data_IF_895794535312
#
_entry.id   IF_895794535312
#
_cell.length_a   1.000
_cell.length_b   1.000
_cell.length_c   1.000
_cell.angle_alpha   90.00
_cell.angle_beta   90.00
_cell.angle_gamma   90.00
#
_symmetry.space_group_name_H-M   'P 1'
#
loop_
_entity.id
_entity.type
_entity.pdbx_description
1 polymer ?
#
# COMPACT_ATOMS: atom_id res chain seq x y z
N UNK A 1 34.74 -5.06 -2.55
CA UNK A 1 34.02 -3.24 -2.95
C UNK A 1 32.44 -3.70 -2.97
N UNK A 2 31.50 -3.29 -2.91
CA UNK A 2 30.27 -2.84 -2.93
C UNK A 2 30.05 -1.74 -3.74
N UNK A 3 29.11 -2.42 -5.10
CA UNK A 3 28.48 -1.27 -5.87
C UNK A 3 26.65 -1.72 -6.06
N UNK A 4 26.41 -0.77 -7.40
CA UNK A 4 24.99 -1.25 -8.15
C UNK A 4 24.92 -3.19 -7.77
N UNK A 5 25.85 -3.75 -8.63
CA UNK A 5 25.20 -4.87 -9.36
C UNK A 5 25.62 -5.82 -8.01
N UNK A 6 26.49 -5.60 -6.43
CA UNK A 6 26.33 -6.36 -5.40
C UNK A 6 25.37 -6.98 -5.14
N UNK A 7 25.18 -8.36 -4.79
CA UNK A 7 24.16 -8.71 -4.10
C UNK A 7 24.34 -8.28 -3.12
N UNK A 8 22.57 -8.19 -2.22
CA UNK A 8 22.01 -7.75 -0.72
C UNK A 8 21.15 -8.63 -0.09
N UNK A 9 21.78 -9.22 1.03
CA UNK A 9 21.23 -9.78 1.80
C UNK A 9 20.23 -9.09 3.06
N UNK A 10 19.08 -9.25 3.25
CA UNK A 10 18.40 -8.54 4.45
C UNK A 10 17.83 -9.47 5.06
N UNK A 11 18.39 -10.33 6.39
CA UNK A 11 17.53 -11.08 7.37
C UNK A 11 17.80 -12.79 6.37
N UNK A 12 16.75 -13.17 5.97
CA UNK A 12 16.96 -14.46 4.96
C UNK A 12 16.42 -14.52 3.63
N UNK A 13 16.73 -12.75 2.97
CA UNK A 13 16.25 -13.03 1.24
C UNK A 13 17.33 -12.08 0.95
N UNK A 14 18.06 -12.70 -0.09
CA UNK A 14 18.94 -12.15 -1.07
C UNK A 14 18.49 -11.64 -2.12
N UNK A 15 18.66 -10.21 -2.63
CA UNK A 15 18.75 -9.33 -3.91
C UNK A 15 19.80 -9.75 -4.85
N UNK A 16 19.80 -10.45 -6.13
CA UNK A 16 20.63 -10.22 -7.07
C UNK A 16 21.61 -9.38 -7.22
N UNK A 17 21.31 -8.06 -7.19
CA UNK A 17 21.53 -6.52 -7.16
C UNK A 17 20.86 -5.42 -6.28
N UNK A 18 21.55 -4.44 -6.32
CA UNK A 18 20.45 -2.81 -5.43
C UNK A 18 19.48 -2.60 -6.52
N UNK A 19 18.95 -3.07 -7.24
CA UNK A 19 18.52 -2.40 -7.90
C UNK A 19 16.90 -2.65 -7.80
N UNK A 20 15.51 -1.91 -7.16
CA UNK A 20 14.55 -1.86 -6.77
C UNK A 20 13.67 -0.92 -7.13
N UNK A 21 12.44 -2.05 -7.54
CA UNK A 21 11.46 -1.35 -8.76
C UNK A 21 10.62 -0.92 -7.60
N UNK A 22 10.28 0.06 -7.27
CA UNK A 22 9.46 0.74 -6.40
C UNK A 22 7.82 0.64 -6.76
N UNK A 23 7.23 0.51 -5.78
CA UNK A 23 5.48 0.46 -6.05
C UNK A 23 5.30 1.58 -6.46
N UNK A 24 4.41 1.53 -8.05
CA UNK A 24 3.92 2.42 -8.68
C UNK A 24 2.99 2.51 -8.97
N UNK A 25 0.98 3.09 -8.93
CA UNK A 25 0.03 2.58 -9.24
C UNK A 25 -0.23 1.92 -10.26
N UNK A 26 -0.52 1.86 -11.15
CA UNK A 26 -1.42 1.45 -12.50
C UNK A 26 -2.52 1.63 -12.92
N UNK A 27 -3.75 1.46 -11.60
CA UNK A 27 -4.90 1.90 -11.47
C UNK A 27 -5.91 1.34 -12.39
N UNK A 28 -5.34 -0.23 -12.76
CA UNK A 28 -5.72 -0.97 -13.76
C UNK A 28 -6.89 -1.85 -12.82
N UNK A 29 -7.28 -2.05 -11.92
CA UNK A 29 -8.00 -2.96 -11.31
C UNK A 29 -9.28 -2.78 -11.51
N UNK A 30 -10.32 -3.57 -11.84
CA UNK A 30 -11.69 -3.10 -11.42
C UNK A 30 -11.99 -3.27 -9.74
N UNK A 31 -13.52 -2.38 -9.50
CA UNK A 31 -13.74 -2.17 -8.22
C UNK A 31 -13.55 -3.50 -6.91
N UNK A 32 -13.31 -4.51 -7.40
CA UNK A 32 -13.01 -5.53 -6.30
C UNK A 32 -11.33 -5.92 -6.33
N UNK A 33 -10.21 -4.94 -6.91
CA UNK A 33 -9.40 -4.68 -6.60
C UNK A 33 -8.20 -5.74 -7.28
N UNK A 34 -8.65 -7.06 -7.64
CA UNK A 34 -8.22 -7.58 -7.99
C UNK A 34 -6.65 -7.57 -9.07
N UNK A 35 -6.14 -8.49 -9.05
CA UNK A 35 -4.25 -8.28 -10.10
C UNK A 35 -5.15 -8.58 -11.59
N UNK A 36 -4.67 -8.03 -12.47
CA UNK A 36 -5.07 -8.02 -13.80
C UNK A 36 -3.59 -8.51 -14.84
N UNK A 37 -4.12 -8.50 -16.13
CA UNK A 37 -3.02 -9.29 -16.96
C UNK A 37 -2.03 -7.85 -17.53
N UNK A 38 -2.43 -6.58 -17.11
CA UNK A 38 -1.75 -5.00 -16.61
C UNK A 38 -0.91 -5.28 -15.91
N UNK A 39 -0.82 -5.59 -14.87
CA UNK A 39 -0.26 -5.66 -13.48
C UNK A 39 1.09 -6.89 -14.12
N UNK A 40 0.30 -7.86 -14.38
CA UNK A 40 1.46 -9.18 -14.78
C UNK A 40 2.37 -8.63 -15.98
N UNK A 41 2.05 -8.40 -16.93
CA UNK A 41 2.70 -7.86 -17.78
C UNK A 41 3.95 -6.79 -17.55
N UNK A 42 3.01 -5.33 -16.39
CA UNK A 42 4.06 -4.74 -16.28
C UNK A 42 5.10 -5.30 -15.39
N UNK A 43 4.90 -5.83 -14.13
CA UNK A 43 5.54 -6.31 -13.22
C UNK A 43 6.62 -7.53 -13.57
N UNK A 44 6.27 -8.62 -15.03
CA UNK A 44 7.26 -9.50 -15.23
C UNK A 44 8.21 -8.59 -16.44
N UNK A 45 7.95 -8.19 -16.89
CA UNK A 45 8.46 -7.16 -17.49
C UNK A 45 9.50 -6.42 -17.04
N UNK A 46 9.42 -5.81 -16.09
CA UNK A 46 10.19 -5.25 -14.51
C UNK A 46 11.63 -6.28 -14.08
N UNK A 47 10.87 -7.66 -13.95
CA UNK A 47 11.56 -8.60 -13.43
C UNK A 47 12.53 -9.36 -14.61
N UNK A 48 12.28 -9.05 -15.59
CA UNK A 48 12.73 -9.47 -16.90
C UNK A 48 14.08 -8.82 -17.06
N UNK A 49 13.84 -7.34 -16.98
CA UNK A 49 14.90 -6.13 -17.09
C UNK A 49 16.02 -6.35 -16.17
N UNK A 50 15.90 -7.61 -14.76
CA UNK A 50 17.56 -7.66 -13.99
C UNK A 50 17.24 -7.07 -12.69
N UNK A 51 16.17 -6.12 -12.34
CA UNK A 51 16.16 -5.99 -11.18
C UNK A 51 16.39 -6.89 -10.22
N UNK A 52 16.87 -6.51 -8.65
CA UNK A 52 16.44 -7.43 -7.31
C UNK A 52 15.51 -7.60 -7.02
N UNK A 53 14.66 -6.48 -6.61
CA UNK A 53 12.95 -6.42 -6.18
C UNK A 53 12.48 -5.92 -6.67
N UNK A 54 10.82 -6.36 -7.11
CA UNK A 54 9.82 -5.31 -7.66
C UNK A 54 9.15 -5.75 -6.84
N UNK A 55 8.62 -4.63 -6.50
CA UNK A 55 7.26 -4.13 -5.61
C UNK A 55 6.56 -4.26 -5.99
N UNK A 56 5.05 -4.83 -6.12
CA UNK A 56 3.84 -4.46 -6.44
C UNK A 56 3.47 -3.00 -6.05
N UNK A 57 2.56 -2.37 -6.43
CA UNK A 57 1.87 -1.19 -6.37
C UNK A 57 1.17 -0.76 -4.95
N UNK A 58 0.95 -0.14 -4.29
CA UNK A 58 0.24 0.38 -2.99
C UNK A 58 -0.93 -0.86 -3.17
N UNK A 59 -0.92 -1.74 -3.11
CA UNK A 59 -2.10 -2.92 -2.51
C UNK A 59 -3.20 -2.49 -1.19
N UNK A 60 -4.24 -2.21 -1.26
CA UNK A 60 -4.89 -1.37 -0.28
C UNK A 60 -5.68 -2.59 0.82
N UNK A 61 -5.69 -2.35 1.55
CA UNK A 61 -5.56 -3.32 3.23
C UNK A 61 -7.47 -3.38 3.37
N UNK A 62 -7.67 -2.45 2.76
CA UNK A 62 -9.56 -2.30 3.05
C UNK A 62 -10.13 -1.60 1.62
N UNK A 63 -11.13 -1.88 1.23
CA UNK A 63 -11.83 -1.54 0.10
C UNK A 63 -12.02 -0.18 0.18
N UNK A 64 -12.40 0.58 1.50
CA UNK A 64 -12.04 2.25 1.73
C UNK A 64 -10.82 2.81 1.47
N UNK A 65 -9.98 2.01 1.31
CA UNK A 65 -8.10 2.33 1.96
C UNK A 65 -7.71 2.62 0.63
N UNK A 66 -8.50 2.40 -0.48
CA UNK A 66 -7.95 3.00 -1.84
C UNK A 66 -7.73 4.21 -2.60
N UNK A 67 -6.95 4.72 -2.71
CA UNK A 67 -6.73 6.01 -3.61
C UNK A 67 -7.91 6.03 -4.49
N UNK A 68 -7.82 4.92 -5.75
CA UNK A 68 -9.10 5.10 -6.43
C UNK A 68 -9.90 4.02 -6.13
N UNK A 69 -10.92 3.92 -7.45
CA UNK A 69 -11.51 2.72 -8.02
C UNK A 69 -10.54 1.53 -8.17
N UNK A 70 -10.12 1.93 -8.56
CA UNK A 70 -8.99 0.82 -9.77
C UNK A 70 -7.49 0.36 -9.20
N UNK A 71 -7.89 0.69 -8.12
CA UNK A 71 -6.49 0.43 -7.40
C UNK A 71 -6.44 -0.62 -7.24
N UNK A 72 -5.64 -1.76 -6.66
CA UNK A 72 -4.71 -2.64 -6.07
C UNK A 72 -5.07 -3.07 -5.09
N UNK A 73 -5.48 -4.06 -4.34
CA UNK A 73 -6.57 -4.81 -3.08
C UNK A 73 -5.71 -5.96 -2.84
N UNK A 74 -5.77 -6.26 -1.35
CA UNK A 74 -5.22 -7.68 -0.57
C UNK A 74 -5.98 -7.50 0.58
N UNK A 75 -7.33 -6.91 0.57
CA UNK A 75 -8.44 -7.25 1.52
C UNK A 75 -9.31 -8.52 1.68
N UNK A 76 -9.45 -8.89 0.58
CA UNK A 76 -10.12 -10.57 0.27
C UNK A 76 -9.08 -11.44 0.16
N UNK A 77 -9.65 -12.52 0.14
CA UNK A 77 -9.05 -14.33 -0.09
C UNK A 77 -9.42 -14.37 -1.60
N UNK A 78 -10.61 -14.15 -1.92
CA UNK A 78 -10.48 -13.63 -3.84
C UNK A 78 -9.24 -13.14 -4.46
N UNK A 79 -8.95 -12.07 -3.86
CA UNK A 79 -7.76 -11.38 -4.83
C UNK A 79 -6.73 -12.35 -4.56
N UNK A 80 -6.21 -13.71 -3.86
CA UNK A 80 -5.02 -14.12 -3.81
C UNK A 80 -4.52 -14.89 -4.90
N UNK A 81 -5.43 -15.27 -5.63
CA UNK A 81 -4.77 -16.42 -7.20
C UNK A 81 -4.34 -15.31 -7.83
N UNK A 82 -4.44 -14.03 -8.39
CA UNK A 82 -3.80 -12.86 -8.83
C UNK A 82 -3.01 -12.64 -8.41
N UNK A 83 -2.55 -12.41 -7.16
CA UNK A 83 -1.14 -11.95 -6.20
C UNK A 83 -0.37 -13.53 -6.44
N UNK A 84 -0.83 -14.44 -5.62
CA UNK A 84 -0.08 -15.77 -6.39
C UNK A 84 0.88 -15.82 -7.58
N UNK A 85 0.18 -15.06 -8.82
CA UNK A 85 0.33 -15.59 -10.25
C UNK A 85 1.59 -14.22 -10.17
N UNK A 86 1.04 -12.90 -9.74
CA UNK A 86 2.41 -12.19 -9.57
C UNK A 86 3.46 -12.41 -8.97
N UNK A 87 3.67 -12.80 -7.89
CA UNK A 87 4.68 -13.45 -7.08
C UNK A 87 5.16 -14.38 -7.53
N UNK A 88 4.80 -15.54 -7.83
CA UNK A 88 5.43 -16.88 -8.65
C UNK A 88 6.15 -15.67 -10.12
N UNK A 89 5.17 -15.40 -10.95
CA UNK A 89 5.92 -14.73 -11.63
C UNK A 89 7.45 -13.93 -11.94
N UNK A 90 7.32 -12.90 -10.75
CA UNK A 90 8.52 -12.62 -10.69
C UNK A 90 9.84 -12.67 -10.07
N UNK A 91 9.47 -14.23 -8.95
CA UNK A 91 9.94 -15.34 -8.61
C UNK A 91 11.05 -15.60 -9.93
N UNK A 92 10.33 -16.12 -10.84
CA UNK A 92 11.00 -16.81 -12.13
C UNK A 92 11.51 -15.86 -12.60
N UNK A 93 11.52 -14.96 -13.07
CA UNK A 93 12.38 -14.09 -13.37
C UNK A 93 13.78 -13.73 -12.79
N UNK A 94 13.91 -14.13 -11.24
CA UNK A 94 15.27 -14.03 -10.27
C UNK A 94 15.17 -13.14 -9.98
N UNK A 95 13.94 -11.96 -9.89
CA UNK A 95 13.80 -11.26 -8.55
C UNK A 95 12.86 -11.75 -7.72
N UNK A 96 13.34 -10.67 -6.47
CA UNK A 96 12.33 -11.14 -5.25
C UNK A 96 10.98 -10.30 -5.57
N UNK A 97 10.02 -10.88 -4.95
CA UNK A 97 8.14 -10.59 -5.15
C UNK A 97 8.53 -9.76 -3.79
N UNK A 98 8.23 -7.82 -3.78
CA UNK A 98 7.81 -6.98 -3.32
C UNK A 98 6.06 -6.98 -3.00
N UNK A 99 5.52 -6.48 -2.19
CA UNK A 99 4.33 -6.03 -2.07
C UNK A 99 4.47 -5.19 -1.20
N UNK A 100 3.52 -3.59 -1.49
CA UNK A 100 3.78 -2.47 -0.60
C UNK A 100 2.46 -2.21 0.03
N UNK A 101 2.03 -2.28 1.35
CA UNK A 101 0.75 -2.70 1.95
C UNK A 101 0.04 -1.10 2.10
N UNK A 102 -0.70 -0.76 1.76
CA UNK A 102 -1.30 0.75 1.96
C UNK A 102 -3.16 0.73 2.05
N UNK A 103 -3.06 2.20 2.85
CA UNK A 103 -4.18 2.88 3.03
C UNK A 103 -4.08 4.34 2.87
N UNK A 104 -5.23 4.94 2.11
CA UNK A 104 -5.18 6.16 1.56
C UNK A 104 -5.36 6.94 2.38
N UNK A 105 -6.00 6.60 3.53
CA UNK A 105 -6.68 7.70 4.05
C UNK A 105 -7.36 8.97 3.45
N UNK A 106 -7.42 10.03 4.14
CA UNK A 106 -7.95 11.49 3.16
C UNK A 106 -7.66 11.61 1.77
N UNK A 107 -7.17 11.11 1.44
CA UNK A 107 -6.51 11.41 -0.29
C UNK A 107 -7.17 9.76 -0.72
N UNK A 108 -7.97 9.08 0.22
CA UNK A 108 -8.91 7.90 -0.75
C UNK A 108 -9.89 8.65 -1.99
N UNK A 109 -10.71 7.97 -2.63
CA UNK A 109 -11.68 8.37 -2.86
C UNK A 109 -11.53 9.51 -4.18
N UNK A 110 -10.64 8.89 -5.06
CA UNK A 110 -10.55 9.95 -5.90
C UNK A 110 -10.10 9.25 -7.20
N UNK A 111 -10.17 9.96 -8.50
CA UNK A 111 -10.28 9.74 -9.92
C UNK A 111 -8.63 9.31 -9.90
N UNK A 112 -8.12 8.32 -10.79
CA UNK A 112 -7.17 8.40 -11.47
C UNK A 112 -6.57 9.52 -11.80
N UNK A 113 -5.20 9.39 -11.71
CA UNK A 113 -4.07 10.70 -11.88
C UNK A 113 -4.50 11.59 -13.39
N UNK A 114 -4.80 10.94 -14.23
CA UNK A 114 -5.39 11.33 -15.84
C UNK A 114 -7.19 12.07 -15.63
N UNK A 115 -7.39 11.82 -14.70
CA UNK A 115 -8.87 12.66 -14.64
C UNK A 115 -8.49 13.41 -13.06
N UNK A 116 -9.47 14.24 -12.73
CA UNK A 116 -9.78 15.46 -11.78
C UNK A 116 -11.05 15.36 -11.29
N UNK A 117 -10.96 15.30 -9.77
CA UNK A 117 -12.29 15.47 -8.77
C UNK A 117 -12.21 13.93 -8.26
N UNK A 118 -13.61 13.19 -7.71
CA UNK A 118 -13.78 12.55 -6.95
C UNK A 118 -13.59 11.47 -7.44
N UNK A 119 -13.77 10.20 -6.74
CA UNK A 119 -14.12 8.54 -7.71
C UNK A 119 -15.94 9.07 -7.96
N UNK A 120 -16.13 8.37 -9.00
CA UNK A 120 -17.54 8.10 -9.41
C UNK A 120 -17.91 6.47 -9.32
N UNK A 121 -19.00 5.48 -8.30
CA UNK A 121 -19.20 6.27 -7.27
C UNK A 121 -18.05 6.34 -5.81
N UNK A 122 -18.36 7.19 -5.26
CA UNK A 122 -17.28 7.54 -3.90
C UNK A 122 -17.68 7.55 -2.95
N UNK A 123 -16.39 7.26 -2.22
CA UNK A 123 -16.88 6.79 -0.86
C UNK A 123 -15.95 8.01 0.05
N UNK A 124 -16.70 7.94 1.20
CA UNK A 124 -16.53 8.73 2.67
C UNK A 124 -15.36 7.99 3.00
N UNK A 125 -13.70 9.18 2.69
CA UNK A 125 -12.49 8.57 3.02
C UNK A 125 -12.54 9.08 4.68
N UNK A 126 -11.14 7.93 5.26
CA UNK A 126 -10.99 7.77 6.58
C UNK A 126 -10.14 8.11 6.96
N UNK A 127 -9.49 9.56 8.19
CA UNK A 127 -8.37 9.92 8.46
C UNK A 127 -8.75 10.56 10.21
N UNK A 128 -7.58 10.83 10.77
CA UNK A 128 -6.59 11.08 12.25
C UNK A 128 -8.03 12.10 12.56
N UNK A 129 -7.97 13.47 11.44
CA UNK A 129 -8.79 14.60 12.34
C UNK A 129 -10.53 14.63 10.48
N UNK A 130 -10.93 15.22 10.64
CA UNK A 130 -12.18 16.25 10.08
C UNK A 130 -11.51 17.14 9.26
N UNK A 131 -10.50 16.30 8.56
CA UNK A 131 -9.13 17.85 7.77
C UNK A 131 -9.37 17.54 5.77
N UNK A 132 -9.56 18.07 5.20
CA UNK A 132 -9.53 17.75 3.79
C UNK A 132 -8.47 17.93 3.37
N UNK A 133 -7.66 17.99 2.51
CA UNK A 133 -6.34 18.14 1.90
C UNK A 133 -6.73 18.65 0.64
N UNK A 134 -6.65 19.76 0.37
CA UNK A 134 -6.66 20.70 -0.59
C UNK A 134 -8.18 20.85 -0.93
N UNK A 135 -8.47 20.17 -1.93
CA UNK A 135 -9.73 19.78 -3.21
C UNK A 135 -10.51 18.67 -2.41
N UNK A 136 -9.73 17.52 -1.56
CA UNK A 136 -10.48 16.42 -2.04
C UNK A 136 -11.53 16.31 -0.53
N UNK A 137 -12.15 15.31 -0.45
CA UNK A 137 -13.20 15.21 0.24
C UNK A 137 -12.90 15.04 1.44
N UNK A 138 -13.52 15.68 2.46
CA UNK A 138 -13.27 15.86 3.94
C UNK A 138 -13.36 14.52 4.60
N UNK A 139 -12.21 13.48 5.07
CA UNK A 139 -12.41 12.60 5.51
C UNK A 139 -13.85 12.81 7.47
N UNK A 140 -13.85 11.73 7.18
CA UNK A 140 -14.60 11.43 8.77
C UNK A 140 -13.42 10.89 9.62
N UNK A 141 -13.63 11.24 10.52
CA UNK A 141 -12.17 11.25 12.14
C UNK A 141 -12.51 9.81 12.32
N UNK A 142 -12.02 9.33 12.46
CA UNK A 142 -11.64 7.57 12.92
C UNK A 142 -11.90 7.62 14.34
N UNK A 143 -12.38 6.43 15.08
CA UNK A 143 -13.00 6.52 16.11
C UNK A 143 -12.00 5.10 16.59
N UNK A 144 -11.50 4.91 17.82
CA UNK A 144 -10.37 4.18 18.39
C UNK A 144 -11.00 2.15 17.75
N UNK A 145 -12.39 2.36 17.54
CA UNK A 145 -12.89 0.97 16.73
C UNK A 145 -12.09 0.70 15.19
N UNK A 146 -12.33 2.07 14.52
CA UNK A 146 -11.98 2.42 13.13
C UNK A 146 -10.36 1.70 12.87
N UNK A 147 -9.56 2.53 14.19
CA UNK A 147 -8.07 2.14 14.39
C UNK A 147 -7.82 0.86 14.35
N UNK A 148 -8.02 0.07 15.38
CA UNK A 148 -7.93 -1.32 15.52
C UNK A 148 -8.65 -2.03 14.53
N UNK A 149 -9.55 -2.03 13.55
CA UNK A 149 -9.80 -2.90 11.94
C UNK A 149 -9.05 -2.08 11.24
N UNK A 150 -8.37 -1.18 10.92
CA UNK A 150 -7.44 -1.01 10.00
C UNK A 150 -5.92 -1.81 10.44
N UNK A 151 -5.66 -1.78 11.70
CA UNK A 151 -4.83 -2.44 12.49
C UNK A 151 -4.40 -3.66 11.94
N UNK A 152 -5.74 -4.63 11.93
CA UNK A 152 -6.68 -5.99 11.95
C UNK A 152 -5.84 -5.48 10.65
N UNK A 153 -6.79 -5.04 9.71
CA UNK A 153 -6.58 -4.76 8.07
C UNK A 153 -5.48 -5.08 7.38
N UNK A 154 -4.25 -4.38 7.99
CA UNK A 154 -2.71 -4.50 8.02
C UNK A 154 -2.57 -5.92 8.30
N UNK A 155 -2.47 -6.33 9.44
CA UNK A 155 -2.44 -8.22 9.45
C UNK A 155 -2.81 -8.80 8.64
N UNK A 156 -3.89 -8.76 8.54
CA UNK A 156 -4.91 -9.37 7.49
C UNK A 156 -3.89 -9.67 6.00
N UNK A 157 -4.02 -8.21 5.62
CA UNK A 157 -3.25 -7.91 4.45
C UNK A 157 -1.72 -8.83 4.40
N UNK A 158 -0.79 -8.58 5.35
CA UNK A 158 0.29 -9.20 5.35
C UNK A 158 0.04 -10.89 5.52
N UNK A 159 -1.01 -10.92 6.11
CA UNK A 159 -0.87 -12.96 6.11
C UNK A 159 -1.21 -13.47 5.01
N UNK A 160 -2.11 -12.85 3.88
CA UNK A 160 -2.15 -12.71 2.63
C UNK A 160 -1.05 -12.48 1.78
N UNK A 161 -0.51 -11.79 1.84
CA UNK A 161 1.17 -11.21 1.02
C UNK A 161 1.98 -12.39 1.26
N UNK A 162 2.69 -12.89 2.85
CA UNK A 162 2.93 -13.88 2.58
C UNK A 162 2.43 -15.29 2.03
N UNK A 163 1.10 -15.76 2.31
CA UNK A 163 0.47 -16.87 1.34
C UNK A 163 0.47 -16.77 -0.11
N UNK A 164 0.80 -15.80 -0.51
CA UNK A 164 0.83 -15.15 -1.72
C UNK A 164 2.31 -15.60 -2.35
N UNK A 165 3.32 -15.72 -1.60
CA UNK A 165 4.48 -16.05 -1.76
C UNK A 165 5.24 -14.69 -2.35
N UNK A 166 5.03 -13.99 -1.75
CA UNK A 166 5.69 -12.04 -1.76
C UNK A 166 6.49 -12.43 -0.45
N UNK A 167 7.97 -12.36 -0.64
CA UNK A 167 9.28 -12.49 0.38
C UNK A 167 9.47 -10.83 0.43
N UNK A 168 9.06 -9.91 0.62
CA UNK A 168 9.45 -8.39 0.86
C UNK A 168 7.63 -8.03 1.27
N UNK A 169 7.80 -7.28 2.62
CA UNK A 169 6.60 -6.41 2.20
C UNK A 169 7.04 -4.93 2.72
N UNK A 170 6.49 -4.10 2.22
CA UNK A 170 6.37 -2.85 2.65
C UNK A 170 5.38 -2.17 3.02
N UNK A 171 5.79 -1.36 4.70
CA UNK A 171 4.50 -0.75 5.11
C UNK A 171 3.83 0.71 4.48
N UNK A 172 2.99 1.33 4.39
CA UNK A 172 3.02 2.43 3.57
C UNK A 172 2.76 3.80 4.57
N UNK A 173 3.64 4.37 4.69
CA UNK A 173 3.44 5.51 5.83
C UNK A 173 4.46 6.53 5.29
N UNK A 174 4.07 6.71 4.07
CA UNK A 174 4.33 8.06 3.39
C UNK A 174 3.39 8.57 2.59
N UNK A 175 3.44 9.50 2.10
CA UNK A 175 3.01 10.24 0.55
C UNK A 175 1.99 11.17 0.95
N UNK A 176 1.70 11.00 2.06
CA UNK A 176 0.59 11.75 3.24
C UNK A 176 -0.43 10.86 3.13
N UNK A 177 -0.36 9.38 3.45
CA UNK A 177 -1.61 8.67 3.17
C UNK A 177 -1.88 7.78 4.72
N UNK A 178 -2.58 7.04 5.05
CA UNK A 178 -2.83 6.98 6.48
C UNK A 178 -1.99 6.86 8.01
N UNK A 179 -0.91 6.06 7.39
CA UNK A 179 -0.14 6.00 8.45
C UNK A 179 0.45 7.05 8.76
N UNK A 180 1.18 7.74 7.20
CA UNK A 180 1.73 9.30 7.40
C UNK A 180 0.93 10.59 7.85
N UNK A 181 -0.35 10.37 7.71
CA UNK A 181 -1.63 11.34 8.37
C UNK A 181 -1.46 11.37 10.28
N UNK A 182 -1.20 10.56 10.26
CA UNK A 182 -1.11 10.45 12.05
C UNK A 182 -0.03 11.31 12.40
N UNK A 183 1.26 10.23 11.41
CA UNK A 183 2.37 10.80 12.07
C UNK A 183 2.59 12.27 11.84
N UNK A 184 1.70 13.33 10.93
CA UNK A 184 1.31 15.04 10.76
C UNK A 184 0.70 15.67 11.60
N UNK A 185 1.19 16.40 12.24
CA UNK A 185 0.72 17.34 13.09
C UNK A 185 -0.18 18.13 11.64
N UNK A 186 0.00 18.47 11.10
CA UNK A 186 -0.36 19.31 9.79
C UNK A 186 -2.06 17.94 9.79
N UNK A 187 -2.66 17.06 9.74
CA UNK A 187 -3.32 16.08 9.80
C UNK A 187 -4.11 15.71 10.70
N UNK A 188 -3.18 15.15 11.25
CA UNK A 188 -3.79 14.62 13.08
C UNK A 188 -3.44 16.02 13.94
N UNK A 189 -4.80 16.05 13.93
CA UNK A 189 -5.57 17.01 15.57
C UNK A 189 -6.21 16.51 17.22
N UNK A 190 -5.78 15.54 16.53
CA UNK A 190 -6.43 14.55 17.95
C UNK A 190 -5.88 15.15 18.94
N UNK A 191 -6.55 15.11 20.28
CA UNK A 191 -5.81 15.08 21.88
C UNK A 191 -5.95 13.89 22.45
N UNK A 192 -6.02 12.46 21.98
CA UNK A 192 -6.38 11.54 22.20
C UNK A 192 -5.30 10.96 22.08
N UNK A 193 -5.24 9.47 22.97
CA UNK A 193 -3.88 8.50 22.55
C UNK A 193 -3.42 8.19 21.39
N UNK A 194 -3.81 8.47 20.19
CA UNK A 194 -3.46 8.80 18.92
C UNK A 194 -3.04 10.05 17.98
N UNK A 195 -2.53 11.02 19.01
CA UNK A 195 -2.33 12.34 18.32
C UNK A 195 -1.87 12.93 19.63
N UNK A 196 -1.86 14.44 19.41
CA UNK A 196 -0.83 15.33 20.44
C UNK A 196 0.21 15.47 20.31
N UNK A 197 1.01 14.48 21.38
CA UNK A 197 2.00 14.44 21.54
C UNK A 197 2.86 13.70 20.20
N UNK A 198 4.17 13.24 20.47
CA UNK A 198 4.93 12.36 19.51
C UNK A 198 4.40 11.01 19.75
N UNK A 199 4.55 10.45 21.16
CA UNK A 199 4.17 9.14 21.13
C UNK A 199 2.87 8.97 20.51
N UNK A 200 1.73 10.00 20.88
CA UNK A 200 0.56 9.48 20.13
C UNK A 200 0.70 9.95 19.02
N UNK A 201 0.77 10.63 18.08
CA UNK A 201 1.03 10.48 16.50
C UNK A 201 1.60 9.41 15.77
N UNK A 202 2.61 8.86 16.93
CA UNK A 202 3.52 7.67 15.93
C UNK A 202 2.96 6.47 16.40
N UNK A 203 1.96 6.27 17.42
CA UNK A 203 1.10 5.05 18.12
C UNK A 203 0.59 4.18 16.86
N UNK A 204 -0.36 4.62 15.83
CA UNK A 204 -0.74 4.31 14.98
C UNK A 204 -0.01 3.04 14.16
N UNK A 205 1.26 3.69 13.83
CA UNK A 205 2.60 3.29 12.97
C UNK A 205 3.17 2.13 13.34
N UNK A 206 3.53 2.30 14.60
CA UNK A 206 4.08 0.95 15.80
C UNK A 206 3.23 0.22 16.14
N UNK A 207 1.78 0.30 16.24
CA UNK A 207 0.89 -0.82 16.46
C UNK A 207 0.67 -1.17 15.23
N UNK A 208 0.95 -0.69 14.08
CA UNK A 208 0.44 -1.72 12.71
C UNK A 208 1.61 -2.44 12.16
#
# INVERSE_FOLDING_TARGET
>A
MTDLFSPLTLRGVTLRNRIGVSPMCMYCCAEDGKPTEWHYAHLISRAVGGAGLVIAEASAVTPEGRITPADLGIWDDAQLPGHERLAAGIAAMGAVPGIQLAHAGRKASRRAPWEHGPAEPGWVPLGPSPLAFDDYAEPRAMTEADIEAVIAAFVAAARRAIRAGYRFVELHSAHGYLLHQFLSPLSNRRNDAWGGDFEGRTRLTLET
#
